data_IF_264767626341
#
_entry.id   IF_264767626341
#
_cell.length_a   1.000
_cell.length_b   1.000
_cell.length_c   1.000
_cell.angle_alpha   90.00
_cell.angle_beta   90.00
_cell.angle_gamma   90.00
#
_symmetry.space_group_name_H-M   'P 1'
#
loop_
_entity.id
_entity.type
_entity.pdbx_description
1 polymer ?
#
# COMPACT_ATOMS: atom_id res chain seq x y z
N UNK A 1 53.80 -67.38 50.54
CA UNK A 1 54.39 -66.16 50.53
C UNK A 1 54.25 -65.38 49.28
N UNK A 2 53.32 -64.45 49.11
CA UNK A 2 52.97 -63.27 50.01
C UNK A 2 50.95 -63.11 49.13
N UNK A 3 49.78 -63.42 50.06
CA UNK A 3 49.41 -62.47 50.41
C UNK A 3 49.01 -60.80 49.37
N UNK A 4 48.13 -60.79 49.14
CA UNK A 4 47.50 -59.90 48.39
C UNK A 4 46.03 -59.63 48.49
N UNK A 5 45.76 -59.39 49.44
CA UNK A 5 44.18 -58.68 49.89
C UNK A 5 44.29 -57.58 49.36
N UNK A 6 42.95 -57.23 49.21
CA UNK A 6 42.35 -56.48 49.75
C UNK A 6 40.75 -55.74 48.25
N UNK A 7 39.91 -55.99 49.34
CA UNK A 7 38.72 -55.80 48.97
C UNK A 7 38.52 -54.16 48.48
N UNK A 8 37.51 -53.95 47.49
CA UNK A 8 36.12 -52.77 47.62
C UNK A 8 36.29 -51.32 47.37
N UNK A 9 36.10 -50.71 46.13
CA UNK A 9 35.87 -49.30 46.07
C UNK A 9 34.56 -49.15 45.31
N UNK A 10 33.17 -49.36 44.93
CA UNK A 10 31.83 -48.79 44.75
C UNK A 10 31.98 -47.07 44.74
N UNK A 11 32.18 -46.63 43.65
CA UNK A 11 32.30 -45.48 43.64
C UNK A 11 31.31 -45.33 41.95
N UNK A 12 29.69 -45.57 42.18
CA UNK A 12 28.87 -44.72 41.12
C UNK A 12 29.25 -43.39 41.14
N UNK A 13 29.32 -43.15 39.96
CA UNK A 13 28.99 -41.57 39.43
C UNK A 13 28.84 -41.26 37.95
N UNK A 14 27.15 -41.15 38.01
CA UNK A 14 27.07 -40.55 36.86
C UNK A 14 26.32 -40.90 35.11
N UNK A 15 25.82 -41.88 35.35
CA UNK A 15 25.15 -41.89 33.82
C UNK A 15 24.39 -40.91 33.78
N UNK A 16 24.87 -39.78 32.64
CA UNK A 16 24.71 -38.58 32.10
C UNK A 16 23.22 -38.88 31.53
N UNK A 17 22.57 -38.43 32.29
CA UNK A 17 21.36 -38.29 31.74
C UNK A 17 21.18 -37.07 30.07
N UNK A 18 21.40 -37.82 28.99
CA UNK A 18 20.75 -37.02 28.14
C UNK A 18 19.59 -36.96 27.85
N UNK A 19 19.13 -36.45 29.15
CA UNK A 19 17.42 -36.48 29.26
C UNK A 19 17.08 -35.03 30.00
N UNK A 20 17.70 -33.48 29.39
CA UNK A 20 17.10 -32.74 29.63
C UNK A 20 16.97 -31.87 28.30
N UNK A 21 17.34 -31.75 27.22
CA UNK A 21 16.76 -31.46 25.95
C UNK A 21 15.67 -31.46 25.84
N UNK A 22 14.38 -31.56 26.58
CA UNK A 22 12.78 -31.90 26.13
C UNK A 22 12.12 -30.94 26.71
N UNK A 23 12.47 -30.09 27.65
CA UNK A 23 11.99 -28.99 28.03
C UNK A 23 12.36 -27.27 27.84
N UNK A 24 13.36 -27.39 26.91
CA UNK A 24 13.93 -26.43 26.09
C UNK A 24 13.57 -26.30 24.17
N UNK A 25 12.06 -26.56 23.77
CA UNK A 25 10.96 -25.71 24.34
C UNK A 25 9.66 -26.03 23.36
N UNK A 26 9.20 -27.33 23.79
CA UNK A 26 8.16 -28.08 23.15
C UNK A 26 7.20 -26.51 22.59
N UNK A 27 6.75 -26.32 24.08
CA UNK A 27 5.98 -24.59 24.24
C UNK A 27 6.76 -23.44 23.35
N UNK A 28 7.65 -23.08 23.30
CA UNK A 28 8.15 -22.66 22.63
C UNK A 28 8.18 -22.61 20.73
N UNK A 29 8.05 -24.04 20.38
CA UNK A 29 8.00 -24.06 19.04
C UNK A 29 7.28 -24.16 18.77
N UNK A 30 5.77 -24.17 19.95
CA UNK A 30 4.45 -23.86 19.41
C UNK A 30 3.86 -22.50 19.21
N UNK A 31 4.61 -21.85 20.02
CA UNK A 31 4.72 -19.88 19.74
C UNK A 31 5.83 -19.78 18.28
N UNK A 32 6.28 -20.24 18.27
CA UNK A 32 7.35 -20.34 17.67
C UNK A 32 6.79 -19.83 15.70
N UNK A 33 6.22 -21.05 15.78
CA UNK A 33 5.55 -21.74 14.49
C UNK A 33 4.51 -20.74 13.97
N UNK A 34 3.46 -19.77 14.98
CA UNK A 34 2.34 -18.58 14.51
C UNK A 34 3.20 -17.57 14.32
N UNK A 35 4.04 -17.22 14.98
CA UNK A 35 4.62 -16.06 15.31
C UNK A 35 5.63 -15.71 13.62
N UNK A 36 5.94 -17.01 12.79
CA UNK A 36 6.75 -17.13 11.97
C UNK A 36 5.71 -16.55 10.79
N UNK A 37 4.69 -17.65 10.83
CA UNK A 37 3.74 -17.26 9.89
C UNK A 37 3.01 -16.00 10.21
N UNK A 38 2.46 -15.75 11.21
CA UNK A 38 2.44 -14.00 11.23
C UNK A 38 3.53 -12.83 10.61
N UNK A 39 4.55 -13.61 10.95
CA UNK A 39 5.41 -12.52 10.28
C UNK A 39 5.76 -12.65 8.72
N UNK A 40 6.02 -13.83 8.14
CA UNK A 40 5.48 -14.28 6.60
C UNK A 40 3.90 -13.45 6.18
N UNK A 41 3.20 -13.48 6.87
CA UNK A 41 1.59 -12.72 6.58
C UNK A 41 1.88 -11.35 6.37
N UNK A 42 2.83 -10.59 7.16
CA UNK A 42 2.64 -9.22 7.66
C UNK A 42 3.28 -8.94 6.07
N UNK A 43 4.54 -9.71 6.16
CA UNK A 43 5.45 -9.20 4.70
C UNK A 43 4.75 -9.46 3.50
N UNK A 44 3.80 -10.50 3.19
CA UNK A 44 3.28 -10.37 2.16
C UNK A 44 2.13 -9.36 2.37
N UNK A 45 1.36 -8.76 3.12
CA UNK A 45 0.05 -7.92 3.20
C UNK A 45 1.36 -6.49 3.44
N UNK A 46 2.31 -6.28 3.49
CA UNK A 46 3.00 -5.07 3.25
C UNK A 46 3.01 -5.00 2.04
N UNK A 47 3.68 -5.76 1.61
CA UNK A 47 4.14 -6.03 0.02
C UNK A 47 3.28 -5.40 -0.76
N UNK A 48 1.67 -6.10 -0.55
CA UNK A 48 0.75 -5.82 -1.42
C UNK A 48 0.26 -4.35 -1.28
N UNK A 49 0.57 -3.82 0.17
CA UNK A 49 -0.10 -2.60 0.70
C UNK A 49 0.83 -1.62 -0.31
N UNK A 50 2.43 -1.64 -0.33
CA UNK A 50 2.89 -0.85 -1.31
C UNK A 50 2.99 -1.01 -2.65
N UNK A 51 3.08 -2.37 -3.04
CA UNK A 51 2.23 -2.26 -4.71
C UNK A 51 0.75 -1.54 -4.85
N UNK A 52 -0.52 -1.58 -4.13
CA UNK A 52 -1.36 -0.67 -4.13
C UNK A 52 -0.84 0.36 -4.14
N UNK A 53 -0.29 0.94 -3.47
CA UNK A 53 0.33 2.42 -3.34
C UNK A 53 0.59 2.60 -4.64
N UNK A 54 1.75 2.17 -4.85
CA UNK A 54 2.31 2.75 -6.56
C UNK A 54 1.73 2.70 -7.54
N UNK A 55 0.47 2.00 -7.43
CA UNK A 55 -0.38 1.59 -8.49
C UNK A 55 -1.29 2.23 -8.41
N UNK A 56 -2.11 2.83 -7.65
CA UNK A 56 -3.11 4.11 -7.22
C UNK A 56 -2.35 5.49 -7.19
N UNK A 57 -1.05 5.56 -7.78
CA UNK A 57 -0.19 6.89 -7.55
C UNK A 57 -0.13 6.96 -8.75
N UNK A 58 0.52 6.46 -9.69
CA UNK A 58 0.26 6.06 -11.32
C UNK A 58 -1.01 6.18 -11.94
N UNK A 59 -2.12 5.74 -11.49
CA UNK A 59 -3.53 5.39 -12.07
C UNK A 59 -3.66 7.35 -12.15
N UNK A 60 -3.43 8.64 -11.03
CA UNK A 60 -4.03 9.58 -10.62
C UNK A 60 -2.99 10.04 -11.35
N UNK A 61 -2.24 10.19 -11.46
CA UNK A 61 -0.95 10.81 -12.41
C UNK A 61 -1.68 11.02 -14.50
N UNK A 62 -1.66 9.54 -14.39
CA UNK A 62 -2.45 9.71 -15.66
C UNK A 62 -3.74 10.17 -16.04
N UNK A 63 -4.62 10.23 -14.66
CA UNK A 63 -5.92 10.96 -14.70
C UNK A 63 -5.64 12.43 -14.52
N UNK A 64 -4.72 12.75 -14.01
CA UNK A 64 -4.35 14.33 -14.21
C UNK A 64 -3.49 14.76 -15.30
N UNK A 65 -2.97 14.47 -15.71
CA UNK A 65 -2.26 14.70 -17.51
C UNK A 65 -3.43 14.71 -17.90
N UNK A 66 -4.61 13.72 -18.50
CA UNK A 66 -5.87 13.83 -19.17
C UNK A 66 -6.61 14.64 -18.95
N UNK A 67 -6.76 15.20 -17.54
CA UNK A 67 -7.38 16.43 -16.88
C UNK A 67 -7.18 17.22 -17.18
N UNK A 68 -5.59 17.90 -17.39
CA UNK A 68 -4.75 18.81 -18.09
C UNK A 68 -5.05 19.07 -19.63
N UNK A 69 -5.00 17.98 -20.45
CA UNK A 69 -5.03 17.94 -21.51
C UNK A 69 -6.59 18.05 -22.34
N UNK A 70 -7.44 17.80 -21.70
CA UNK A 70 -8.85 18.01 -21.81
C UNK A 70 -9.44 19.42 -21.39
N UNK A 71 -9.02 19.63 -19.96
CA UNK A 71 -9.37 21.33 -19.72
C UNK A 71 -8.84 22.11 -20.53
N UNK A 72 -7.24 21.62 -21.25
CA UNK A 72 -6.82 23.21 -21.92
C UNK A 72 -7.96 22.88 -23.50
N UNK A 73 -8.41 21.76 -23.87
CA UNK A 73 -8.76 21.42 -25.26
C UNK A 73 -10.01 21.91 -25.29
N UNK A 74 -11.24 21.45 -24.68
CA UNK A 74 -12.83 21.44 -24.60
C UNK A 74 -12.87 22.67 -23.65
N UNK A 75 -12.28 23.96 -23.33
CA UNK A 75 -12.83 24.99 -22.36
C UNK A 75 -13.31 24.89 -21.04
N UNK A 76 -12.95 25.91 -20.53
CA UNK A 76 -13.25 25.93 -18.92
C UNK A 76 -14.52 26.22 -18.67
N UNK A 77 -15.34 26.36 -19.86
CA UNK A 77 -17.09 27.47 -20.15
C UNK A 77 -17.53 26.71 -19.13
N UNK A 78 -17.97 25.40 -18.74
CA UNK A 78 -19.01 24.84 -18.23
C UNK A 78 -18.26 23.96 -16.84
N UNK A 79 -18.09 24.36 -15.59
CA UNK A 79 -18.04 23.86 -13.92
C UNK A 79 -18.21 22.55 -14.08
N UNK A 80 -19.14 21.90 -14.76
CA UNK A 80 -19.93 20.60 -14.79
C UNK A 80 -18.98 19.75 -16.26
N UNK A 81 -17.83 20.42 -16.56
CA UNK A 81 -16.75 19.72 -17.44
C UNK A 81 -17.48 18.60 -17.95
N UNK A 82 -16.92 18.16 -19.41
CA UNK A 82 -16.92 16.39 -19.74
C UNK A 82 -15.73 16.18 -19.43
N UNK A 83 -14.46 17.06 -19.05
CA UNK A 83 -13.09 16.84 -19.26
C UNK A 83 -13.39 15.65 -17.41
N UNK A 84 -13.45 16.60 -16.56
CA UNK A 84 -14.08 15.72 -15.54
C UNK A 84 -14.09 14.10 -15.26
N UNK A 85 -15.37 14.02 -16.14
CA UNK A 85 -15.59 12.29 -16.65
C UNK A 85 -14.55 12.17 -17.52
N UNK A 86 -13.62 12.12 -18.18
CA UNK A 86 -12.40 11.80 -18.81
C UNK A 86 -11.14 11.24 -18.33
N UNK A 87 -11.26 12.06 -17.49
CA UNK A 87 -10.06 12.30 -16.38
C UNK A 87 -10.31 11.19 -15.05
N UNK A 88 -12.04 10.90 -14.51
CA UNK A 88 -12.28 9.97 -14.09
C UNK A 88 -12.32 9.05 -14.66
N UNK A 89 -12.12 8.28 -16.44
CA UNK A 89 -12.33 7.25 -16.48
C UNK A 89 -11.18 6.91 -17.26
N UNK A 90 -9.96 7.77 -17.48
CA UNK A 90 -8.75 7.20 -17.71
C UNK A 90 -8.16 7.02 -16.21
N UNK A 91 -8.21 7.24 -15.45
CA UNK A 91 -7.83 6.93 -13.95
C UNK A 91 -8.11 6.11 -13.75
N UNK A 92 -9.63 5.72 -13.49
CA UNK A 92 -9.98 4.14 -13.20
C UNK A 92 -9.72 3.07 -13.95
N UNK A 93 -9.73 3.33 -15.32
CA UNK A 93 -8.97 2.36 -16.54
C UNK A 93 -7.88 1.64 -16.16
N UNK A 94 -6.33 3.04 -15.51
CA UNK A 94 -4.99 2.57 -15.33
C UNK A 94 -5.46 1.99 -13.81
N UNK A 95 -6.19 2.34 -13.16
CA UNK A 95 -6.11 1.70 -11.69
C UNK A 95 -6.68 0.39 -11.91
N UNK A 96 -7.64 0.07 -12.76
CA UNK A 96 -7.86 -1.37 -12.79
C UNK A 96 -7.00 -1.93 -13.63
N UNK A 97 -6.24 -1.71 -14.31
CA UNK A 97 -5.15 -2.10 -15.52
C UNK A 97 -4.07 -2.70 -14.71
N UNK A 98 -3.52 -1.88 -13.36
CA UNK A 98 -2.84 -2.22 -12.50
C UNK A 98 -3.24 -2.83 -11.27
N UNK A 99 -4.01 -2.75 -10.68
CA UNK A 99 -4.57 -3.13 -9.51
C UNK A 99 -5.64 -3.70 -9.63
N UNK A 100 -6.29 -4.50 -10.66
CA UNK A 100 -7.75 -5.86 -10.99
C UNK A 100 -8.06 -5.94 -9.13
N UNK A 101 -8.10 -7.18 -8.62
CA UNK A 101 -9.19 -7.73 -7.59
C UNK A 101 -8.74 -6.64 -5.63
N UNK A 102 -7.45 -6.16 -6.19
CA UNK A 102 -6.70 -5.38 -5.20
C UNK A 102 -7.22 -4.25 -4.75
N UNK A 103 -7.57 -3.60 -5.74
CA UNK A 103 -8.30 -2.14 -5.50
C UNK A 103 -10.31 -2.13 -5.24
N UNK A 104 -10.53 -2.52 -4.05
CA UNK A 104 -12.04 -2.56 -4.42
C UNK A 104 -12.85 -1.13 -3.95
N UNK A 105 -13.37 -0.78 -5.13
CA UNK A 105 -14.11 0.53 -5.37
C UNK A 105 -13.01 1.51 -5.00
N UNK A 106 -12.09 2.08 -6.04
CA UNK A 106 -11.54 3.32 -6.24
C UNK A 106 -12.99 4.32 -6.58
N UNK A 107 -12.85 5.24 -5.43
CA UNK A 107 -13.80 6.39 -5.49
C UNK A 107 -12.69 7.29 -5.67
N UNK A 108 -12.65 7.68 -7.14
CA UNK A 108 -12.02 9.06 -7.84
C UNK A 108 -12.57 10.45 -8.30
N UNK A 109 -12.32 11.55 -7.44
CA UNK A 109 -12.77 12.33 -7.49
C UNK A 109 -12.07 13.62 -8.16
N UNK A 110 -12.42 14.61 -9.14
CA UNK A 110 -11.65 15.29 -9.37
C UNK A 110 -12.07 17.29 -9.12
N UNK A 111 -10.90 17.89 -8.95
CA UNK A 111 -11.28 18.76 -8.28
C UNK A 111 -10.05 20.14 -9.09
N UNK A 112 -10.99 21.51 -9.08
CA UNK A 112 -10.82 22.46 -9.48
C UNK A 112 -9.97 23.99 -8.97
N UNK A 113 -9.50 24.51 -8.66
CA UNK A 113 -8.84 26.19 -8.33
C UNK A 113 -9.65 26.96 -9.60
N UNK A 114 -10.41 28.30 -9.13
CA UNK A 114 -10.66 28.86 -9.77
C UNK A 114 -9.82 30.35 -9.68
N UNK A 115 -9.18 31.13 -10.55
CA UNK A 115 -8.48 31.99 -10.30
C UNK A 115 -8.99 33.28 -11.34
N UNK A 116 -9.80 34.23 -10.78
CA UNK A 116 -10.77 35.39 -11.57
C UNK A 116 -9.55 36.41 -12.11
N UNK A 117 -8.55 35.79 -11.47
CA UNK A 117 -7.41 37.57 -12.13
C UNK A 117 -6.57 37.15 -13.31
N UNK A 118 -6.24 35.68 -13.31
CA UNK A 118 -5.94 34.78 -14.69
C UNK A 118 -6.27 35.47 -15.53
N UNK A 119 -5.18 36.41 -16.69
CA UNK A 119 -5.29 36.53 -18.00
C UNK A 119 -5.63 36.07 -18.78
N UNK A 120 -6.35 34.75 -18.78
CA UNK A 120 -6.77 33.64 -19.63
C UNK A 120 -7.87 33.89 -20.39
N UNK A 121 -8.45 32.40 -21.26
CA UNK A 121 -9.92 32.36 -21.52
C UNK A 121 -10.92 31.20 -20.42
N UNK A 122 -9.32 30.71 -19.73
CA UNK A 122 -10.24 29.56 -18.76
C UNK A 122 -9.88 30.55 -17.70
N UNK A 123 -10.28 30.59 -16.50
CA UNK A 123 -10.37 30.98 -15.32
C UNK A 123 -9.88 29.91 -14.26
N UNK A 124 -9.89 28.51 -14.61
CA UNK A 124 -9.02 27.44 -13.87
C UNK A 124 -7.58 27.60 -14.02
N UNK A 125 -6.70 27.58 -12.29
CA UNK A 125 -5.12 28.14 -12.21
C UNK A 125 -5.00 26.59 -12.14
N UNK A 126 -5.58 25.87 -11.55
CA UNK A 126 -5.28 24.30 -11.04
C UNK A 126 -6.13 23.24 -11.14
N UNK A 127 -5.63 21.84 -11.98
CA UNK A 127 -6.07 20.78 -12.06
C UNK A 127 -6.11 19.76 -10.90
N UNK A 128 -7.03 19.18 -10.32
CA UNK A 128 -6.45 18.19 -9.66
C UNK A 128 -7.54 16.98 -9.71
N UNK A 129 -7.11 16.19 -9.54
CA UNK A 129 -7.15 14.52 -9.00
C UNK A 129 -6.71 13.62 -7.43
N UNK A 130 -8.38 13.16 -7.25
CA UNK A 130 -8.06 12.57 -6.04
C UNK A 130 -8.04 11.15 -6.27
N UNK A 131 -7.98 10.26 -5.28
CA UNK A 131 -8.31 8.82 -5.18
C UNK A 131 -8.47 7.97 -3.69
N UNK A 132 -9.59 8.07 -3.65
CA UNK A 132 -9.91 7.45 -2.06
C UNK A 132 -9.96 5.89 -2.78
N UNK A 133 -9.17 4.89 -2.24
CA UNK A 133 -9.48 3.63 -2.17
C UNK A 133 -9.44 2.65 -0.79
N UNK A 134 -10.23 1.88 -0.42
CA UNK A 134 -10.22 0.76 0.65
C UNK A 134 -9.11 -0.42 0.26
N UNK A 135 -8.59 -0.54 0.79
CA UNK A 135 -7.61 -1.85 0.96
C UNK A 135 -8.17 -3.44 1.57
N UNK A 136 -8.14 -3.99 0.80
CA UNK A 136 -8.52 -5.73 1.44
C UNK A 136 -7.72 -5.52 2.95
N UNK A 137 -8.61 -6.23 3.51
CA UNK A 137 -7.64 -6.06 5.41
C UNK A 137 -8.15 -7.93 5.42
N UNK A 138 -7.13 -8.37 6.56
CA UNK A 138 -7.72 -9.82 7.02
C UNK A 138 -7.87 -9.91 8.19
N UNK A 139 -8.07 -8.52 8.81
CA UNK A 139 -8.89 -8.38 9.81
C UNK A 139 -10.45 -8.09 10.13
N UNK A 140 -11.19 -8.89 10.84
CA UNK A 140 -12.33 -8.12 10.50
C UNK A 140 -12.04 -7.02 11.53
N UNK A 141 -12.90 -5.30 11.07
CA UNK A 141 -13.28 -4.72 11.98
C UNK A 141 -11.93 -3.31 11.35
N UNK A 142 -11.09 -3.58 10.36
CA UNK A 142 -10.04 -2.78 10.08
C UNK A 142 -10.28 -2.72 8.47
N UNK A 143 -10.33 -1.29 8.46
CA UNK A 143 -10.40 -1.28 6.97
C UNK A 143 -9.26 0.43 6.63
N UNK A 144 -8.11 -0.15 6.27
CA UNK A 144 -7.03 0.75 5.58
C UNK A 144 -7.52 2.05 4.78
N UNK A 145 -7.79 2.86 4.33
CA UNK A 145 -8.20 3.37 3.22
C UNK A 145 -6.57 4.40 2.75
N UNK A 146 -6.51 4.38 1.50
CA UNK A 146 -5.04 5.65 1.28
C UNK A 146 -6.14 6.14 -0.01
N UNK A 147 -5.36 7.99 0.50
CA UNK A 147 -6.06 8.59 -0.22
C UNK A 147 -4.61 9.30 -1.09
N UNK A 148 -4.76 9.27 -2.20
CA UNK A 148 -3.92 9.77 -3.12
C UNK A 148 -4.01 11.14 -4.24
N UNK A 149 -3.28 11.76 -4.40
CA UNK A 149 -3.64 13.04 -4.73
C UNK A 149 -2.72 13.42 -5.92
N UNK A 150 -2.66 13.86 -7.23
CA UNK A 150 -2.05 14.48 -8.14
C UNK A 150 -2.64 15.73 -9.22
N UNK A 151 -2.03 16.43 -9.11
CA UNK A 151 -2.57 17.86 -9.50
C UNK A 151 -1.29 19.06 -9.95
N UNK A 152 -1.73 19.95 -10.61
CA UNK A 152 -0.96 20.99 -11.18
C UNK A 152 -1.56 22.12 -11.62
N UNK A 153 -0.47 23.03 -12.45
CA UNK A 153 -1.11 24.33 -12.58
C UNK A 153 -1.66 23.64 -14.20
N UNK A 154 -2.84 24.49 -14.46
CA UNK A 154 -3.25 24.79 -16.41
C UNK A 154 -2.27 25.43 -16.90
N UNK A 155 -1.69 25.05 -18.20
CA UNK A 155 -0.64 25.63 -18.91
C UNK A 155 -1.56 26.23 -19.96
N UNK A 156 -1.79 27.87 -19.99
CA UNK A 156 -2.94 28.15 -21.18
C UNK A 156 -2.20 29.48 -21.93
N UNK A 157 -2.70 29.52 -22.84
CA UNK A 157 -1.71 30.52 -23.61
C UNK A 157 -2.18 32.16 -22.82
N UNK A 158 -1.46 32.92 -22.57
CA UNK A 158 -1.86 33.81 -21.88
C UNK A 158 -2.02 35.58 -23.15
N UNK A 159 -3.01 35.74 -22.89
CA UNK A 159 -3.18 36.98 -23.72
C UNK A 159 -2.42 38.13 -23.87
N UNK A 160 -1.95 38.43 -24.76
CA UNK A 160 -0.88 40.00 -24.17
C UNK A 160 -1.85 41.00 -25.36
N UNK A 161 -2.03 42.08 -24.79
CA UNK A 161 -2.76 43.00 -25.33
C UNK A 161 -2.16 43.41 -26.51
#
# INVERSE_FOLDING_TARGET
MTDGAREDGTTSRGGRSLRDDRGMTAIEFVVLTPLLFLLLMLTVQFALYLFAKQAATAAVQDGARTAREEAASKGCTDTTGTWQQDAVTAAVARAQALGGQLILKPAVTTGFTLDPELNADCKISLVRVDLHSAVPSVFPGWTPTIDVHAGGPLEQPVRHP
#
